data_IF_456756793936
#
_entry.id   IF_456756793936
#
_cell.length_a   1.000
_cell.length_b   1.000
_cell.length_c   1.000
_cell.angle_alpha   90.00
_cell.angle_beta   90.00
_cell.angle_gamma   90.00
#
_symmetry.space_group_name_H-M   'P 1'
#
loop_
_entity.id
_entity.type
_entity.pdbx_description
1 polymer ?
#
# COMPACT_ATOMS: atom_id res chain seq x y z
N UNK A 1 7.28 1.34 13.99
CA UNK A 1 6.14 1.64 12.64
C UNK A 1 6.04 3.00 12.23
N UNK A 2 6.33 3.28 10.89
CA UNK A 2 6.52 4.51 10.80
C UNK A 2 5.29 5.05 11.10
N UNK A 3 4.43 6.29 11.50
CA UNK A 3 3.32 6.65 11.33
C UNK A 3 2.77 7.12 10.29
N UNK A 4 3.75 8.17 9.32
CA UNK A 4 3.23 8.15 8.05
C UNK A 4 2.88 7.19 7.03
N UNK A 5 3.24 6.30 7.28
CA UNK A 5 2.62 5.00 6.67
C UNK A 5 0.52 4.64 6.70
N UNK A 6 0.05 5.48 7.67
CA UNK A 6 -1.59 6.05 7.61
C UNK A 6 -1.45 7.26 7.97
N UNK A 7 -2.51 7.17 6.52
CA UNK A 7 -3.17 8.78 6.09
C UNK A 7 -4.70 9.05 6.32
N UNK A 8 -5.24 9.35 6.62
CA UNK A 8 -7.01 9.40 6.53
C UNK A 8 -6.94 10.71 5.92
N UNK A 9 -8.12 10.74 5.42
CA UNK A 9 -8.75 11.76 4.41
C UNK A 9 -10.12 12.16 4.26
N UNK A 10 -10.91 13.08 4.26
CA UNK A 10 -12.54 12.94 3.65
C UNK A 10 -12.78 13.27 2.46
N UNK A 11 -12.90 12.48 1.54
CA UNK A 11 -13.72 13.22 0.21
C UNK A 11 -15.25 12.45 -0.10
N UNK A 12 -15.48 13.65 -0.65
CA UNK A 12 -17.33 13.62 -0.50
C UNK A 12 -16.88 12.64 -2.44
N UNK A 13 -18.00 12.30 -2.58
CA UNK A 13 -18.68 11.11 -3.92
C UNK A 13 -17.96 12.52 -5.19
N UNK A 14 -18.12 13.45 -5.12
CA UNK A 14 -18.14 14.20 -6.23
C UNK A 14 -16.26 15.14 -6.28
N UNK A 15 -15.48 14.78 -5.39
CA UNK A 15 -14.18 15.33 -4.99
C UNK A 15 -13.10 13.96 -5.44
N UNK A 16 -13.19 13.60 -6.60
CA UNK A 16 -12.40 12.59 -8.11
C UNK A 16 -11.10 13.44 -7.67
N UNK A 17 -11.09 14.22 -8.16
CA UNK A 17 -9.65 15.00 -8.37
C UNK A 17 -8.85 15.06 -7.50
N UNK A 18 -9.80 15.54 -5.91
CA UNK A 18 -9.25 15.28 -4.74
C UNK A 18 -8.64 14.12 -4.11
N UNK A 19 -9.38 13.31 -4.20
CA UNK A 19 -8.76 11.72 -4.14
C UNK A 19 -7.80 11.51 -4.94
N UNK A 20 -7.61 11.44 -6.27
CA UNK A 20 -6.53 11.41 -7.28
C UNK A 20 -5.04 11.76 -6.32
N UNK A 21 -5.49 13.20 -6.50
CA UNK A 21 -3.80 14.22 -5.64
C UNK A 21 -3.66 13.04 -4.28
N UNK A 22 -4.52 13.05 -3.71
CA UNK A 22 -3.78 12.30 -2.24
C UNK A 22 -3.21 10.96 -2.26
N UNK A 23 -4.05 9.67 -2.98
CA UNK A 23 -3.78 8.72 -3.28
C UNK A 23 -2.60 8.61 -4.06
N UNK A 24 -2.01 9.90 -4.89
CA UNK A 24 -0.50 9.91 -5.54
C UNK A 24 0.06 10.37 -4.28
N UNK A 25 0.06 11.17 -3.47
CA UNK A 25 0.91 11.57 -2.33
C UNK A 25 1.56 10.38 -1.44
N UNK A 26 0.40 9.63 -1.27
CA UNK A 26 0.25 8.65 -0.41
C UNK A 26 1.24 7.69 -0.77
N UNK A 27 0.82 7.12 -2.18
CA UNK A 27 1.87 6.07 -2.58
C UNK A 27 3.61 6.71 -2.89
N UNK A 28 3.44 7.92 -3.12
CA UNK A 28 5.39 8.79 -3.21
C UNK A 28 5.65 8.18 -1.77
N UNK A 29 4.87 9.25 -0.87
CA UNK A 29 5.41 8.80 0.73
C UNK A 29 5.76 7.18 0.97
N UNK A 30 4.33 6.24 0.88
CA UNK A 30 5.32 4.91 0.81
C UNK A 30 6.27 4.47 0.15
N UNK A 31 6.72 4.64 -1.15
CA UNK A 31 7.85 4.60 -2.19
C UNK A 31 8.91 4.85 -1.31
N UNK A 32 8.84 6.21 -0.62
CA UNK A 32 10.12 6.53 0.02
C UNK A 32 10.44 5.82 1.25
N UNK A 33 9.38 5.71 1.79
CA UNK A 33 9.40 4.82 3.08
C UNK A 33 10.13 3.08 2.54
N UNK A 34 9.93 2.85 1.76
CA UNK A 34 10.22 1.51 1.43
C UNK A 34 8.82 -0.06 1.89
N UNK A 35 9.84 -0.83 2.17
CA UNK A 35 8.53 -1.72 2.33
C UNK A 35 8.45 -2.13 3.99
N UNK A 36 7.24 -2.36 3.94
CA UNK A 36 6.52 -2.83 5.58
C UNK A 36 7.73 -3.33 6.51
N UNK A 37 8.18 -2.59 7.42
CA UNK A 37 8.73 -3.63 8.56
C UNK A 37 8.01 -5.03 8.82
N UNK A 38 6.44 -4.86 8.70
CA UNK A 38 5.52 -5.84 8.77
C UNK A 38 5.31 -7.11 7.75
N UNK A 39 6.65 -6.85 6.88
CA UNK A 39 6.52 -7.83 5.18
C UNK A 39 7.41 -8.57 5.67
N UNK A 40 6.95 -10.03 6.04
CA UNK A 40 8.09 -11.03 5.99
C UNK A 40 8.08 -11.06 4.89
N UNK A 41 10.15 -11.64 4.56
CA UNK A 41 10.91 -11.87 3.45
C UNK A 41 9.87 -13.28 2.98
N UNK A 42 9.30 -13.26 1.85
CA UNK A 42 8.04 -13.84 1.22
C UNK A 42 7.10 -14.07 1.45
N UNK A 43 6.71 -13.43 1.73
CA UNK A 43 5.01 -13.33 2.06
C UNK A 43 4.40 -12.54 0.82
N UNK A 44 4.66 -12.22 -0.32
CA UNK A 44 3.91 -12.34 -1.99
C UNK A 44 3.12 -13.07 -1.61
N UNK A 45 1.56 -12.89 -2.03
CA UNK A 45 0.87 -13.97 -2.65
C UNK A 45 1.29 -14.44 -4.05
N UNK A 46 2.05 -14.13 -5.11
CA UNK A 46 2.79 -14.67 -5.83
C UNK A 46 3.35 -16.17 -4.92
N UNK A 47 4.23 -16.05 -4.04
CA UNK A 47 4.82 -17.50 -3.72
C UNK A 47 3.83 -18.06 -3.11
N UNK A 48 3.05 -18.13 -2.34
CA UNK A 48 1.66 -18.71 -1.43
C UNK A 48 0.68 -19.56 -3.13
N UNK A 49 0.69 -18.42 -4.31
CA UNK A 49 0.29 -19.78 -5.40
C UNK A 49 1.08 -19.92 -6.22
N UNK A 50 2.31 -20.18 -5.96
CA UNK A 50 3.11 -21.34 -6.38
C UNK A 50 3.33 -22.47 -5.75
N UNK A 51 3.43 -22.18 -4.39
CA UNK A 51 3.60 -23.26 -3.64
C UNK A 51 2.44 -24.20 -3.18
N UNK A 52 1.17 -23.36 -3.44
CA UNK A 52 -0.11 -24.63 -4.13
C UNK A 52 -0.34 -25.13 -5.19
N UNK A 53 -0.09 -24.87 -6.15
CA UNK A 53 0.42 -25.14 -7.43
C UNK A 53 1.12 -26.39 -7.58
N UNK A 54 1.83 -26.97 -6.66
CA UNK A 54 2.59 -27.70 -6.86
C UNK A 54 3.05 -29.03 -5.39
N UNK A 55 1.73 -29.01 -4.85
CA UNK A 55 1.04 -30.17 -3.89
C UNK A 55 -0.22 -30.80 -4.39
#
# INVERSE_FOLDING_TARGET
>A
MSPERIKMIYCTAAEGQKFQKEAIEIDKTIRKLGPSPLRTKGGTPKEKAKAKAKA
#
